data_IF_716219760428
#
_entry.id   IF_716219760428
#
_cell.length_a   1.000
_cell.length_b   1.000
_cell.length_c   1.000
_cell.angle_alpha   90.00
_cell.angle_beta   90.00
_cell.angle_gamma   90.00
#
_symmetry.space_group_name_H-M   'P 1'
#
loop_
_entity.id
_entity.type
_entity.pdbx_description
1 polymer ?
#
# COMPACT_ATOMS: atom_id res chain seq x y z
N UNK A 1 6.12 28.61 7.92
CA UNK A 1 4.44 28.30 8.50
C UNK A 1 4.16 29.49 9.39
N UNK A 2 5.09 30.10 10.29
CA UNK A 2 4.51 30.84 11.63
C UNK A 2 5.17 32.70 11.21
N UNK A 3 6.10 32.76 10.24
CA UNK A 3 7.02 33.74 9.58
C UNK A 3 5.79 35.05 8.75
N UNK A 4 5.71 35.75 9.60
CA UNK A 4 4.60 36.73 9.52
C UNK A 4 5.09 37.78 7.89
N UNK A 5 5.82 37.46 7.22
CA UNK A 5 6.04 37.85 6.19
C UNK A 5 5.34 36.94 4.86
N UNK A 6 4.76 35.61 5.18
CA UNK A 6 4.68 34.48 4.36
C UNK A 6 3.03 34.29 4.56
N UNK A 7 2.57 35.69 3.47
CA UNK A 7 0.85 35.82 3.80
C UNK A 7 0.31 35.03 2.85
N UNK A 8 0.88 34.67 1.86
CA UNK A 8 0.03 33.46 0.53
C UNK A 8 0.66 32.11 0.64
N UNK A 9 0.84 31.32 1.81
CA UNK A 9 1.37 30.27 2.19
C UNK A 9 0.33 29.33 2.13
N UNK A 10 -0.30 28.26 1.35
CA UNK A 10 -1.13 27.02 2.09
C UNK A 10 -0.74 25.82 2.41
N UNK A 11 -0.25 25.26 3.67
CA UNK A 11 0.18 23.90 3.90
C UNK A 11 -0.78 23.03 4.14
N UNK A 12 -0.84 21.58 3.17
CA UNK A 12 -1.81 20.74 3.95
C UNK A 12 -0.96 19.37 3.81
N UNK A 13 -1.15 19.32 5.45
CA UNK A 13 -1.05 18.04 5.91
C UNK A 13 -1.69 16.82 5.85
N UNK A 14 -1.43 15.49 5.71
CA UNK A 14 -2.44 14.51 5.90
C UNK A 14 -1.77 13.20 6.93
N UNK A 15 -2.46 12.97 8.14
CA UNK A 15 -1.90 11.87 9.05
C UNK A 15 -3.14 10.98 9.22
N UNK A 16 -3.08 9.64 9.77
CA UNK A 16 -3.90 8.62 10.47
C UNK A 16 -3.85 9.34 11.90
N UNK A 17 -5.04 9.25 12.49
CA UNK A 17 -5.47 9.67 13.75
C UNK A 17 -5.49 8.52 14.67
N UNK A 18 -5.40 7.66 14.02
CA UNK A 18 -4.83 5.99 14.63
C UNK A 18 -3.75 5.70 14.76
N UNK A 19 -2.30 6.18 14.01
CA UNK A 19 -0.99 6.58 14.16
C UNK A 19 -0.04 7.20 15.08
N UNK A 20 -1.06 8.29 15.24
CA UNK A 20 -1.04 9.26 15.71
C UNK A 20 -1.39 9.02 17.39
N UNK A 21 -0.28 9.67 18.49
CA UNK A 21 -0.93 9.90 19.84
C UNK A 21 -0.84 11.46 20.20
N UNK A 22 -1.60 11.87 21.00
CA UNK A 22 -1.75 13.29 21.38
C UNK A 22 -0.21 13.63 21.91
N UNK A 23 0.96 13.03 21.90
CA UNK A 23 2.34 13.06 22.19
C UNK A 23 3.87 12.58 21.19
N UNK A 24 2.46 12.85 19.65
CA UNK A 24 3.29 12.68 19.09
C UNK A 24 4.03 13.90 18.07
N UNK A 25 5.05 14.16 17.49
CA UNK A 25 5.95 15.19 17.17
C UNK A 25 4.76 16.05 16.34
N UNK A 26 4.17 15.15 15.04
CA UNK A 26 2.95 15.97 14.53
C UNK A 26 2.12 16.98 15.06
N UNK A 27 1.28 16.09 16.57
CA UNK A 27 0.16 16.77 17.00
C UNK A 27 0.77 18.06 17.96
N UNK A 28 1.89 17.89 18.39
CA UNK A 28 2.98 18.76 19.12
C UNK A 28 3.11 20.03 18.27
N UNK A 29 3.68 19.94 16.91
CA UNK A 29 3.76 20.77 16.10
C UNK A 29 2.28 21.36 15.42
N UNK A 30 1.26 20.64 15.15
CA UNK A 30 0.00 21.20 15.10
C UNK A 30 -0.65 22.38 15.96
N UNK A 31 -0.59 22.18 17.53
CA UNK A 31 -0.93 22.89 18.50
C UNK A 31 0.52 23.79 18.61
N UNK A 32 1.97 24.09 18.36
CA UNK A 32 2.54 24.86 18.49
C UNK A 32 2.24 25.93 17.12
N UNK A 33 1.55 25.63 15.60
CA UNK A 33 1.14 26.39 14.41
C UNK A 33 0.16 26.91 15.54
N UNK A 34 -1.28 26.39 15.37
CA UNK A 34 -1.85 27.23 16.34
C UNK A 34 -1.78 28.17 17.50
N UNK A 35 -1.10 28.08 18.75
CA UNK A 35 -0.39 28.97 19.25
C UNK A 35 0.30 29.85 19.04
N UNK A 36 1.00 29.62 17.67
CA UNK A 36 1.47 31.07 17.20
C UNK A 36 0.76 31.92 15.99
N UNK A 37 -0.04 31.95 16.56
CA UNK A 37 -2.11 32.50 15.86
C UNK A 37 -2.08 32.01 14.15
N UNK A 38 -1.60 30.96 13.89
CA UNK A 38 -1.80 30.58 12.48
C UNK A 38 -3.16 29.82 12.61
N UNK A 39 -3.81 29.99 11.29
CA UNK A 39 -5.28 29.34 11.12
C UNK A 39 -4.82 28.06 10.68
N UNK A 40 -5.61 26.95 11.48
CA UNK A 40 -5.86 25.56 11.30
C UNK A 40 -6.69 25.17 10.95
N UNK A 41 -7.30 24.48 9.89
CA UNK A 41 -8.31 23.90 9.57
C UNK A 41 -8.15 21.99 9.96
N UNK A 42 -8.53 21.69 9.93
CA UNK A 42 -8.92 20.00 10.42
C UNK A 42 -10.17 19.00 9.53
N UNK A 43 -10.14 18.99 8.76
CA UNK A 43 -11.03 17.86 7.44
C UNK A 43 -10.59 16.39 8.17
N UNK A 44 -11.36 15.79 8.89
CA UNK A 44 -11.46 14.39 9.29
C UNK A 44 -12.79 13.37 7.97
N UNK A 45 -11.62 12.74 7.27
CA UNK A 45 -11.77 11.96 6.58
C UNK A 45 -12.35 10.61 6.96
N UNK A 46 -14.05 10.24 7.37
CA UNK A 46 -14.53 9.11 7.80
C UNK A 46 -14.50 7.81 6.20
N UNK A 47 -15.19 6.51 6.35
CA UNK A 47 -15.65 5.92 5.22
C UNK A 47 -16.62 6.69 4.65
N UNK A 48 -17.00 5.60 3.74
CA UNK A 48 -18.35 6.37 2.67
C UNK A 48 -19.33 5.91 3.42
N UNK A 49 -20.46 6.40 4.03
CA UNK A 49 -21.86 6.15 3.72
C UNK A 49 -22.53 5.07 3.13
N UNK A 50 -23.63 4.66 3.48
CA UNK A 50 -24.35 4.23 2.15
C UNK A 50 -24.92 4.78 0.90
N UNK A 51 -25.43 5.83 1.27
CA UNK A 51 -25.28 6.91 0.24
C UNK A 51 -24.28 7.30 -0.85
N UNK A 52 -23.71 7.39 -0.36
CA UNK A 52 -22.39 8.02 -1.33
C UNK A 52 -21.87 6.84 -1.30
N UNK A 53 -22.18 5.66 -1.61
CA UNK A 53 -21.63 4.57 -2.03
C UNK A 53 -22.72 3.94 -3.44
N UNK A 54 -23.99 4.15 -3.15
CA UNK A 54 -25.00 4.34 -4.10
C UNK A 54 -24.63 5.13 -5.10
N UNK A 55 -24.52 6.08 -4.58
CA UNK A 55 -24.44 7.77 -5.74
C UNK A 55 -22.91 7.02 -6.51
N UNK A 56 -21.91 6.75 -5.87
CA UNK A 56 -20.53 6.69 -6.60
C UNK A 56 -21.16 4.95 -7.56
N UNK A 57 -21.48 4.03 -7.22
CA UNK A 57 -21.92 3.03 -7.89
C UNK A 57 -22.75 3.48 -9.01
N UNK A 58 -24.03 4.39 -8.84
CA UNK A 58 -25.09 4.17 -9.86
C UNK A 58 -24.13 5.32 -11.05
N UNK A 59 -23.32 6.37 -10.74
CA UNK A 59 -22.49 7.10 -11.85
C UNK A 59 -21.38 6.02 -12.61
N UNK A 60 -20.43 5.23 -11.29
CA UNK A 60 -20.23 4.11 -12.29
C UNK A 60 -20.51 3.68 -13.56
N UNK A 61 -21.82 3.04 -13.04
CA UNK A 61 -22.23 1.98 -13.86
C UNK A 61 -23.29 2.69 -14.91
N UNK A 62 -23.35 4.10 -14.34
CA UNK A 62 -24.25 4.63 -15.05
C UNK A 62 -26.39 4.06 -15.45
N UNK A 63 -26.40 3.66 -13.83
CA UNK A 63 -27.54 2.60 -13.92
C UNK A 63 -28.12 3.43 -12.31
N UNK A 64 -28.96 4.12 -12.62
CA UNK A 64 -29.10 4.50 -10.67
C UNK A 64 -30.44 3.44 -9.79
N UNK A 65 -30.95 2.65 -10.63
CA UNK A 65 -32.01 2.10 -10.53
C UNK A 65 -31.85 0.62 -10.02
N UNK A 66 -31.27 -0.04 -10.61
CA UNK A 66 -30.74 -2.45 -10.62
C UNK A 66 -29.26 -1.66 -10.01
N UNK A 67 -28.39 -0.39 -9.79
CA UNK A 67 -27.17 -0.49 -9.39
C UNK A 67 -27.80 -0.56 -7.70
N UNK A 68 -28.43 -0.66 -7.29
CA UNK A 68 -29.12 -0.06 -5.67
C UNK A 68 -28.91 -1.18 -4.88
N UNK A 69 -29.04 -2.09 -5.42
CA UNK A 69 -28.92 -3.71 -4.23
C UNK A 69 -27.59 -4.29 -4.47
N UNK A 70 -26.65 -3.84 -5.68
CA UNK A 70 -25.23 -4.32 -5.90
C UNK A 70 -24.30 -3.01 -4.54
N UNK A 71 -24.72 -1.84 -4.86
CA UNK A 71 -24.47 -0.67 -3.83
C UNK A 71 -24.29 -1.43 -2.48
N UNK A 72 -25.63 -1.76 -1.76
CA UNK A 72 -25.96 -1.88 -0.54
C UNK A 72 -25.19 -3.25 -0.55
N UNK A 73 -24.98 -4.31 -1.23
CA UNK A 73 -23.61 -5.25 -0.99
C UNK A 73 -22.76 -4.89 -0.66
N UNK A 74 -22.01 -3.71 -1.80
CA UNK A 74 -20.85 -3.66 -1.79
C UNK A 74 -20.24 -2.87 -0.18
N UNK A 75 -21.76 -1.95 0.13
CA UNK A 75 -21.60 -1.54 1.66
C UNK A 75 -21.48 -2.24 2.42
N UNK A 76 -22.41 -3.46 2.55
CA UNK A 76 -21.96 -3.92 4.09
C UNK A 76 -20.60 -4.95 3.80
N UNK A 77 -19.99 -5.09 2.45
CA UNK A 77 -18.55 -6.14 2.62
C UNK A 77 -17.59 -5.10 2.59
N UNK A 78 -17.30 -3.66 2.64
CA UNK A 78 -17.00 -2.74 2.54
C UNK A 78 -16.42 -2.23 3.42
N UNK A 79 -18.27 -2.26 4.19
CA UNK A 79 -18.21 -0.88 5.66
C UNK A 79 -17.90 0.77 5.11
N UNK A 80 -17.82 0.97 4.08
CA UNK A 80 -17.59 2.37 3.55
C UNK A 80 -16.50 2.32 3.02
N UNK A 81 -15.18 1.68 2.71
CA UNK A 81 -13.68 1.71 2.97
C UNK A 81 -13.54 1.93 1.29
N UNK A 82 -13.31 2.85 1.00
CA UNK A 82 -13.01 3.36 -0.28
C UNK A 82 -12.00 2.26 -0.97
N UNK A 83 -10.82 2.25 -0.58
CA UNK A 83 -9.83 1.28 -1.06
C UNK A 83 -10.52 0.06 -1.23
N UNK A 84 -11.27 -0.73 -0.35
CA UNK A 84 -11.76 -2.05 -0.62
C UNK A 84 -13.07 -2.41 -0.89
N UNK A 85 -13.32 -0.81 -1.65
CA UNK A 85 -14.63 -0.90 -2.46
C UNK A 85 -14.54 -0.72 -3.50
N UNK A 86 -13.12 -0.12 -4.15
CA UNK A 86 -11.91 -0.24 -5.41
C UNK A 86 -11.45 -1.57 -5.72
N UNK A 87 -10.99 -2.17 -4.87
CA UNK A 87 -10.51 -4.00 -4.90
C UNK A 87 -11.72 -4.26 -5.37
N UNK A 88 -12.99 -4.25 -4.96
CA UNK A 88 -13.66 -5.21 -5.11
C UNK A 88 -14.43 -5.07 -6.25
N UNK A 89 -14.64 -3.84 -6.78
CA UNK A 89 -15.23 -3.45 -8.01
C UNK A 89 -14.14 -4.05 -8.80
N UNK A 90 -12.84 -3.76 -9.28
CA UNK A 90 -11.91 -4.45 -9.81
C UNK A 90 -12.40 -6.31 -9.97
N UNK A 91 -12.24 -6.57 -8.86
CA UNK A 91 -12.37 -8.07 -8.50
C UNK A 91 -13.79 -8.66 -9.89
N UNK A 92 -14.84 -7.68 -9.18
CA UNK A 92 -15.70 -7.95 -10.06
C UNK A 92 -15.83 -8.62 -11.72
N UNK A 93 -15.21 -6.98 -11.82
CA UNK A 93 -14.47 -6.69 -13.17
C UNK A 93 -13.96 -8.13 -13.76
N UNK A 94 -13.11 -8.41 -13.11
CA UNK A 94 -11.72 -8.94 -14.00
C UNK A 94 -12.09 -10.71 -13.54
N UNK A 95 -13.35 -10.87 -12.68
CA UNK A 95 -14.06 -12.78 -12.78
C UNK A 95 -15.18 -12.32 -13.60
N UNK A 96 -15.60 -11.18 -14.55
CA UNK A 96 -16.65 -11.22 -15.52
C UNK A 96 -18.36 -11.21 -14.48
N UNK A 97 -18.17 -10.91 -13.55
CA UNK A 97 -19.31 -10.70 -12.58
C UNK A 97 -19.74 -9.29 -12.32
N UNK A 98 -19.18 -8.66 -13.16
CA UNK A 98 -19.64 -7.51 -13.96
C UNK A 98 -19.01 -7.35 -14.99
N UNK A 99 -20.01 -7.12 -16.08
CA UNK A 99 -19.39 -6.79 -17.53
C UNK A 99 -19.88 -5.86 -18.02
N UNK A 100 -19.50 -5.12 -19.33
CA UNK A 100 -20.18 -4.23 -20.04
C UNK A 100 -20.28 -5.14 -21.55
N UNK A 101 -21.76 -4.67 -21.65
CA UNK A 101 -22.07 -5.32 -22.66
C UNK A 101 -22.45 -4.33 -24.16
N UNK A 102 -21.52 -3.99 -24.92
CA UNK A 102 -21.10 -3.21 -26.00
C UNK A 102 -22.61 -3.21 -27.08
N UNK A 103 -23.09 -4.23 -27.19
CA UNK A 103 -24.75 -4.27 -28.06
C UNK A 103 -25.57 -3.07 -26.88
N UNK A 104 -25.49 -3.27 -26.06
CA UNK A 104 -27.16 -2.82 -25.02
C UNK A 104 -25.95 -1.51 -24.57
N UNK A 105 -25.02 -1.27 -24.99
CA UNK A 105 -24.44 0.02 -24.08
C UNK A 105 -24.53 0.00 -22.27
N UNK A 106 -24.46 -1.58 -22.03
CA UNK A 106 -25.08 -1.41 -20.43
C UNK A 106 -23.84 -2.07 -19.59
N UNK A 107 -24.16 -1.75 -18.31
CA UNK A 107 -23.24 -3.00 -17.50
C UNK A 107 -24.24 -4.06 -17.42
N UNK A 108 -23.96 -5.06 -16.73
CA UNK A 108 -24.57 -6.53 -16.89
C UNK A 108 -23.99 -6.79 -15.30
N UNK A 109 -24.27 -7.65 -14.71
CA UNK A 109 -24.75 -8.70 -13.31
C UNK A 109 -25.61 -8.80 -12.73
N UNK A 110 -25.22 -10.19 -12.62
CA UNK A 110 -25.96 -11.12 -11.53
C UNK A 110 -26.04 -11.13 -10.27
N UNK A 111 -26.74 -10.61 -9.49
CA UNK A 111 -26.49 -10.30 -7.49
C UNK A 111 -25.98 -11.60 -7.20
N UNK A 112 -27.03 -12.96 -7.34
CA UNK A 112 -26.91 -14.38 -6.53
C UNK A 112 -25.20 -14.95 -7.65
N UNK A 113 -24.98 -14.51 -8.86
CA UNK A 113 -23.49 -14.90 -9.08
C UNK A 113 -22.37 -14.28 -7.91
N UNK A 114 -22.41 -12.75 -7.80
CA UNK A 114 -21.60 -12.30 -7.04
C UNK A 114 -22.23 -12.66 -6.04
N UNK A 115 -23.03 -13.33 -4.87
CA UNK A 115 -23.35 -13.15 -3.38
C UNK A 115 -22.78 -14.92 -3.55
N UNK A 116 -23.00 -15.81 -4.83
CA UNK A 116 -22.57 -17.21 -4.93
C UNK A 116 -21.04 -17.45 -4.55
N UNK A 117 -20.35 -16.42 -5.10
CA UNK A 117 -18.34 -16.95 -5.39
C UNK A 117 -17.74 -16.48 -4.41
N UNK A 118 -18.48 -16.55 -3.10
CA UNK A 118 -17.87 -16.20 -1.51
C UNK A 118 -17.92 -14.95 -1.83
N UNK A 119 -18.51 -14.07 -2.07
CA UNK A 119 -18.51 -12.21 -1.87
C UNK A 119 -19.09 -12.35 -0.08
N UNK A 120 -20.01 -13.42 0.20
CA UNK A 120 -20.72 -13.82 1.54
C UNK A 120 -19.63 -13.66 2.91
N UNK A 121 -18.38 -14.39 2.51
CA UNK A 121 -17.09 -14.54 3.26
C UNK A 121 -16.13 -13.35 3.38
N UNK A 122 -16.54 -12.75 2.80
CA UNK A 122 -15.44 -11.26 2.22
C UNK A 122 -14.76 -11.11 2.87
N UNK A 123 -13.73 -11.70 3.26
CA UNK A 123 -11.98 -11.13 3.87
C UNK A 123 -11.45 -10.38 3.00
N UNK A 124 -11.05 -8.62 3.51
CA UNK A 124 -9.95 -8.07 2.58
C UNK A 124 -8.96 -8.52 1.95
N UNK A 125 -8.13 -8.75 3.49
CA UNK A 125 -7.05 -9.61 3.33
C UNK A 125 -6.70 -10.62 2.06
N UNK A 126 -7.81 -11.81 2.00
CA UNK A 126 -7.73 -12.98 1.36
C UNK A 126 -7.78 -12.32 -0.45
N UNK A 127 -9.09 -11.60 -0.04
CA UNK A 127 -9.16 -10.98 -1.53
C UNK A 127 -7.83 -10.63 -2.53
N UNK A 128 -7.22 -9.58 -1.44
CA UNK A 128 -5.64 -8.81 -2.03
C UNK A 128 -4.52 -10.19 -2.28
N UNK A 129 -4.98 -11.31 -1.29
CA UNK A 129 -4.03 -12.18 -1.36
C UNK A 129 -3.91 -13.12 -2.84
N UNK A 130 -5.47 -13.17 -3.07
CA UNK A 130 -5.38 -13.94 -4.27
C UNK A 130 -5.73 -12.66 -5.26
N UNK A 131 -5.31 -11.31 -5.30
CA UNK A 131 -5.08 -10.52 -6.42
C UNK A 131 -3.20 -10.84 -6.54
N UNK A 132 -3.01 -10.57 -5.44
CA UNK A 132 -1.26 -10.65 -5.35
C UNK A 132 -0.99 -12.42 -6.19
N UNK A 133 -1.64 -13.21 -5.76
CA UNK A 133 -1.50 -14.49 -6.38
C UNK A 133 -1.41 -14.42 -7.82
N UNK A 134 -2.23 -13.54 -8.25
CA UNK A 134 -1.98 -13.51 -9.93
C UNK A 134 -0.86 -13.04 -10.29
N UNK A 135 -0.55 -11.73 -9.72
CA UNK A 135 0.91 -11.12 -10.71
C UNK A 135 1.90 -11.85 -11.02
N UNK A 136 2.87 -12.21 -11.36
CA UNK A 136 4.34 -12.62 -11.52
C UNK A 136 4.57 -12.94 -10.30
N UNK A 137 5.12 -14.54 -10.59
CA UNK A 137 6.25 -15.14 -9.35
C UNK A 137 6.97 -14.11 -8.47
N UNK A 138 7.67 -13.47 -9.85
CA UNK A 138 8.91 -12.26 -9.13
C UNK A 138 8.31 -11.30 -8.26
N UNK A 139 6.90 -10.50 -8.68
CA UNK A 139 6.60 -9.80 -8.39
C UNK A 139 5.84 -9.48 -6.38
N UNK A 140 5.47 -11.06 -6.89
CA UNK A 140 4.82 -11.82 -5.31
C UNK A 140 6.06 -12.17 -4.48
N UNK A 141 7.39 -12.39 -4.79
CA UNK A 141 8.39 -12.74 -4.26
C UNK A 141 8.72 -11.30 -3.78
N UNK A 142 9.01 -10.54 -4.04
CA UNK A 142 9.35 -9.05 -3.61
C UNK A 142 8.37 -8.59 -2.87
N UNK A 143 7.04 -8.66 -2.90
CA UNK A 143 5.83 -7.92 -2.45
C UNK A 143 5.87 -8.63 -0.79
N UNK A 144 6.08 -10.08 -0.98
CA UNK A 144 6.61 -11.28 0.35
C UNK A 144 7.39 -10.70 1.50
N UNK A 145 8.94 -10.12 0.70
CA UNK A 145 9.48 -9.69 1.36
C UNK A 145 9.67 -7.94 1.99
N UNK A 146 9.01 -7.19 1.25
CA UNK A 146 8.72 -6.15 1.42
C UNK A 146 7.59 -5.94 2.76
N UNK A 147 6.85 -7.11 2.72
CA UNK A 147 5.77 -6.99 3.88
C UNK A 147 6.49 -7.40 5.14
N UNK A 148 7.37 -8.11 5.25
CA UNK A 148 8.52 -8.20 6.38
C UNK A 148 9.24 -7.48 6.67
N UNK A 149 9.67 -6.19 5.78
CA UNK A 149 10.56 -5.25 6.22
C UNK A 149 9.39 -4.06 6.94
N UNK A 150 8.18 -4.10 6.12
CA UNK A 150 7.06 -2.75 7.18
C UNK A 150 6.32 -2.77 6.09
N UNK A 151 5.03 -1.46 6.58
CA UNK A 151 4.43 -0.65 5.76
C UNK A 151 5.15 0.00 4.77
N UNK A 152 6.64 0.65 5.36
CA UNK A 152 7.23 1.51 4.01
C UNK A 152 8.33 0.56 3.73
N UNK A 153 9.16 0.87 3.33
CA UNK A 153 10.55 0.22 2.60
C UNK A 153 11.04 0.61 1.58
N UNK A 154 12.73 0.78 1.34
CA UNK A 154 13.67 1.38 0.57
C UNK A 154 13.72 0.30 -0.47
N UNK A 155 13.96 1.06 -1.54
CA UNK A 155 14.24 -0.01 -2.67
C UNK A 155 15.49 -1.12 -2.35
N UNK A 156 16.86 -0.48 -1.30
CA UNK A 156 18.01 -1.14 -1.63
C UNK A 156 17.76 -1.95 0.09
N UNK A 157 16.87 -1.30 0.47
CA UNK A 157 16.83 -2.79 1.78
C UNK A 157 16.19 -3.49 1.16
N UNK A 158 15.14 -4.27 0.07
CA UNK A 158 14.57 -4.71 -0.11
C UNK A 158 15.47 -5.78 -1.30
N UNK A 159 16.31 -5.08 -1.88
CA UNK A 159 17.02 -5.34 -2.80
C UNK A 159 18.09 -6.70 -2.16
N UNK A 160 18.02 -6.11 -0.67
CA UNK A 160 19.62 -6.87 -0.01
C UNK A 160 18.80 -7.98 0.21
N UNK A 161 17.22 -7.70 1.25
CA UNK A 161 16.91 -8.72 1.28
C UNK A 161 16.18 -9.74 0.65
N UNK A 162 16.16 -9.20 -0.92
CA UNK A 162 15.80 -10.53 -2.24
C UNK A 162 17.56 -10.72 -2.67
N UNK A 163 18.55 -10.51 -2.26
CA UNK A 163 19.81 -10.78 -2.85
C UNK A 163 19.54 -10.57 -4.42
N UNK A 164 19.36 -9.21 -4.80
CA UNK A 164 19.06 -9.08 -6.03
C UNK A 164 19.90 -7.86 -6.06
N UNK A 165 19.79 -7.54 -7.60
CA UNK A 165 20.13 -6.27 -7.69
C UNK A 165 18.83 -4.93 -7.53
N UNK A 166 19.36 -3.53 -7.21
CA UNK A 166 18.35 -2.54 -7.42
C UNK A 166 17.45 -2.48 -8.59
N UNK A 167 18.27 -2.26 -9.82
CA UNK A 167 17.13 -2.63 -10.95
C UNK A 167 16.32 -4.00 -11.58
N UNK A 168 16.73 -5.26 -10.38
CA UNK A 168 16.02 -6.31 -11.02
C UNK A 168 15.07 -5.88 -10.10
N UNK A 169 15.46 -5.17 -8.69
CA UNK A 169 14.32 -5.25 -7.89
C UNK A 169 13.53 -4.13 -8.07
N UNK A 170 13.44 -2.89 -9.20
CA UNK A 170 12.73 -1.79 -9.39
C UNK A 170 11.42 -2.51 -10.34
N UNK A 171 12.21 -3.88 -11.47
CA UNK A 171 11.42 -3.99 -12.30
C UNK A 171 10.01 -5.16 -12.01
N UNK A 172 10.61 -5.71 -10.33
CA UNK A 172 10.03 -7.05 -9.83
C UNK A 172 8.76 -5.90 -9.12
N UNK A 173 8.90 -5.04 -8.73
CA UNK A 173 7.71 -3.78 -8.16
C UNK A 173 6.61 -3.56 -9.45
N UNK A 174 7.29 -3.20 -10.65
CA UNK A 174 6.56 -2.41 -11.54
C UNK A 174 5.29 -2.80 -11.58
N UNK A 175 4.86 -4.31 -12.02
CA UNK A 175 3.52 -4.70 -11.97
C UNK A 175 2.58 -4.51 -10.29
N UNK A 176 3.16 -4.51 -9.68
CA UNK A 176 2.65 -3.88 -8.03
C UNK A 176 2.24 -2.29 -7.89
N UNK A 177 3.06 -1.86 -8.44
CA UNK A 177 3.07 -0.51 -8.35
C UNK A 177 1.55 0.17 -9.77
N UNK A 178 1.48 -1.13 -10.55
CA UNK A 178 0.39 -0.77 -11.71
C UNK A 178 -0.76 -1.40 -11.36
N UNK A 179 -0.46 -2.16 -10.57
CA UNK A 179 -1.78 -2.84 -9.42
C UNK A 179 -2.74 -1.81 -8.74
N UNK A 180 -1.92 -0.77 -8.30
CA UNK A 180 -1.86 -0.24 -7.60
C UNK A 180 -2.15 -0.79 -5.53
N UNK A 181 -0.87 -1.63 -5.52
CA UNK A 181 -0.91 -2.28 -4.45
C UNK A 181 0.63 -1.17 -3.46
N UNK A 182 1.04 -0.92 -4.15
CA UNK A 182 2.83 -0.47 -4.09
C UNK A 182 2.41 1.12 -4.10
N UNK A 183 2.60 2.47 -3.66
CA UNK A 183 2.88 3.60 -4.59
C UNK A 183 4.77 4.32 -4.06
N UNK A 184 5.02 4.34 -4.42
CA UNK A 184 5.89 5.40 -4.23
C UNK A 184 6.15 6.40 -3.79
N UNK A 185 7.17 6.89 -2.80
CA UNK A 185 7.21 7.91 -1.88
C UNK A 185 7.51 9.56 -2.79
N UNK A 186 8.45 9.18 -3.94
CA UNK A 186 9.17 10.12 -4.29
C UNK A 186 9.07 9.99 -5.84
N UNK A 187 9.50 11.17 -6.81
CA UNK A 187 9.35 10.93 -8.21
C UNK A 187 11.02 10.11 -8.71
N UNK A 188 11.83 9.44 -7.68
CA UNK A 188 12.81 8.58 -8.03
C UNK A 188 13.07 7.46 -8.40
N UNK A 189 11.51 7.16 -8.25
CA UNK A 189 11.46 5.71 -9.02
C UNK A 189 11.01 5.45 -10.45
N UNK A 190 10.88 6.39 -11.03
CA UNK A 190 10.95 6.72 -12.18
C UNK A 190 12.09 6.84 -13.56
N UNK A 191 13.03 7.28 -12.26
CA UNK A 191 14.53 7.04 -12.91
C UNK A 191 15.27 6.01 -12.87
N UNK A 192 14.60 4.90 -11.59
CA UNK A 192 14.51 3.59 -11.19
C UNK A 192 14.25 2.75 -12.40
N UNK A 193 13.79 2.69 -12.74
CA UNK A 193 12.80 1.70 -13.68
C UNK A 193 13.33 2.38 -15.40
N UNK A 194 14.01 4.05 -15.75
CA UNK A 194 14.39 4.02 -16.89
C UNK A 194 15.57 4.16 -17.15
N UNK A 195 16.13 3.23 -16.52
CA UNK A 195 17.85 2.82 -16.15
C UNK A 195 18.08 2.29 -16.95
N UNK A 196 18.94 1.75 -18.10
CA UNK A 196 19.61 0.65 -18.98
C UNK A 196 20.29 -0.07 -17.80
N UNK A 197 20.44 -1.40 -17.91
CA UNK A 197 21.66 -2.16 -17.07
C UNK A 197 22.73 -1.76 -16.57
N UNK A 198 23.65 -0.90 -18.09
CA UNK A 198 24.52 -0.76 -18.12
C UNK A 198 24.88 0.55 -17.42
N UNK A 199 23.77 1.10 -16.59
CA UNK A 199 23.94 2.59 -16.00
C UNK A 199 23.65 2.10 -14.53
N UNK A 200 23.23 1.11 -13.70
CA UNK A 200 23.04 0.59 -12.68
C UNK A 200 23.63 1.56 -11.08
N UNK A 201 24.89 1.82 -11.78
CA UNK A 201 25.80 2.73 -10.83
C UNK A 201 25.36 4.17 -10.08
N UNK A 202 24.07 4.77 -11.23
CA UNK A 202 23.90 5.96 -10.71
C UNK A 202 22.54 5.52 -9.78
N UNK A 203 22.07 4.14 -9.68
CA UNK A 203 21.35 3.88 -8.48
C UNK A 203 22.17 4.06 -7.13
N UNK A 204 23.43 3.01 -7.14
CA UNK A 204 24.30 3.49 -6.63
C UNK A 204 24.93 4.64 -5.63
N UNK A 205 24.52 5.78 -6.28
CA UNK A 205 24.96 6.91 -5.78
C UNK A 205 24.47 7.21 -3.91
N UNK A 206 24.99 7.96 -3.41
CA UNK A 206 24.69 8.41 -2.05
C UNK A 206 23.37 8.99 -1.50
N UNK A 207 23.26 9.74 -2.66
CA UNK A 207 21.76 10.67 -2.70
C UNK A 207 20.68 10.23 -3.42
N UNK A 208 20.45 8.86 -3.83
CA UNK A 208 19.50 8.23 -4.49
C UNK A 208 18.79 7.13 -3.52
N UNK A 209 17.51 7.32 -3.03
CA UNK A 209 16.98 6.58 -1.86
C UNK A 209 15.27 6.61 -2.56
N UNK A 210 14.90 5.57 -3.24
CA UNK A 210 14.04 5.25 -3.91
C UNK A 210 12.96 4.66 -2.45
N UNK A 211 11.90 4.86 -1.97
CA UNK A 211 11.50 4.76 -0.87
C UNK A 211 9.94 4.15 -1.49
N UNK A 212 9.33 3.11 -0.94
CA UNK A 212 7.85 2.66 -1.34
C UNK A 212 7.03 2.73 0.04
N UNK A 213 5.38 2.66 -0.30
CA UNK A 213 4.53 2.32 0.66
C UNK A 213 3.92 1.12 0.00
N UNK A 214 2.89 0.50 0.65
CA UNK A 214 2.04 -0.18 0.79
C UNK A 214 0.97 0.69 1.05
N UNK A 215 -0.43 0.57 -0.17
CA UNK A 215 -1.01 1.58 -0.44
C UNK A 215 -2.01 1.92 0.62
N UNK A 216 -1.81 0.48 1.35
CA UNK A 216 -3.19 0.19 2.40
C UNK A 216 -2.52 -1.15 3.59
N UNK A 217 -2.21 -1.10 4.99
CA UNK A 217 -1.66 -2.18 5.91
C UNK A 217 -2.58 -3.30 5.57
N UNK A 218 -3.84 -3.49 5.11
CA UNK A 218 -3.96 -4.80 4.31
C UNK A 218 -3.66 -5.25 3.70
N UNK A 219 -2.95 -4.55 2.39
CA UNK A 219 -2.27 -4.91 0.95
C UNK A 219 -0.56 -5.81 1.89
N UNK A 220 -0.06 -4.76 3.10
CA UNK A 220 0.87 -5.60 3.52
C UNK A 220 0.13 -6.79 4.49
N UNK A 221 -0.45 -6.98 5.12
CA UNK A 221 -0.97 -8.19 5.71
C UNK A 221 -1.61 -9.61 4.98
N UNK A 222 -1.75 -8.85 3.56
CA UNK A 222 -2.25 -9.74 2.54
C UNK A 222 -0.61 -10.28 1.79
N UNK A 223 -0.03 -9.33 1.62
CA UNK A 223 1.38 -9.71 1.40
C UNK A 223 1.73 -10.77 2.42
N UNK A 224 1.79 -10.32 3.17
CA UNK A 224 2.60 -11.43 4.60
C UNK A 224 1.94 -12.88 4.55
N UNK A 225 0.81 -12.68 4.64
CA UNK A 225 -0.39 -13.97 4.65
C UNK A 225 0.16 -14.93 3.49
N UNK A 226 0.79 -14.58 2.68
CA UNK A 226 1.39 -15.36 1.61
C UNK A 226 2.52 -16.00 2.02
N UNK A 227 3.24 -15.83 2.75
CA UNK A 227 4.45 -16.49 3.09
C UNK A 227 4.23 -17.43 4.42
N UNK A 228 4.51 -18.76 4.49
CA UNK A 228 4.14 -20.18 4.84
C UNK A 228 4.16 -19.37 6.41
N UNK A 229 3.70 -20.21 7.01
CA UNK A 229 3.78 -19.65 8.69
C UNK A 229 5.20 -20.37 9.21
N UNK A 230 5.36 -21.18 8.55
CA UNK A 230 7.05 -21.78 9.14
C UNK A 230 8.27 -21.28 8.45
N UNK A 231 7.87 -20.57 7.56
CA UNK A 231 8.90 -20.03 6.81
C UNK A 231 9.14 -18.29 7.50
N UNK A 232 7.79 -17.72 8.17
CA UNK A 232 7.99 -16.37 8.87
C UNK A 232 9.25 -15.74 9.64
N UNK A 233 9.91 -16.66 10.53
CA UNK A 233 10.28 -16.46 11.22
C UNK A 233 11.83 -16.39 10.37
N UNK A 234 12.30 -17.56 10.00
CA UNK A 234 13.17 -18.32 9.12
C UNK A 234 13.69 -16.66 8.20
N UNK A 235 12.67 -15.98 7.22
CA UNK A 235 12.38 -14.92 6.63
C UNK A 235 12.72 -13.88 7.35
N UNK A 236 12.29 -13.38 8.14
CA UNK A 236 13.16 -12.37 9.35
C UNK A 236 13.98 -12.30 9.72
N UNK A 237 14.28 -13.88 9.92
CA UNK A 237 16.24 -13.74 10.94
C UNK A 237 16.92 -13.40 9.56
N UNK A 238 17.01 -13.91 8.22
CA UNK A 238 17.80 -13.78 6.84
C UNK A 238 17.38 -12.29 6.61
N UNK A 239 16.26 -11.38 6.73
CA UNK A 239 16.59 -10.06 6.34
C UNK A 239 17.04 -9.38 7.45
N UNK A 240 17.13 -9.71 8.77
CA UNK A 240 17.73 -9.18 10.13
C UNK A 240 19.40 -9.36 9.66
N UNK A 241 20.33 -10.49 9.50
CA UNK A 241 21.12 -10.83 9.09
C UNK A 241 21.82 -10.04 7.78
N UNK A 242 21.24 -9.88 7.02
CA UNK A 242 21.30 -9.35 5.21
C UNK A 242 21.61 -8.14 5.48
N UNK A 243 20.73 -7.25 6.55
CA UNK A 243 20.82 -5.78 6.70
C UNK A 243 22.23 -5.11 8.17
N UNK A 244 22.31 -6.31 8.84
CA UNK A 244 23.32 -6.51 9.65
C UNK A 244 24.52 -6.20 9.08
N UNK A 245 25.05 -7.35 8.40
CA UNK A 245 25.93 -7.47 7.33
C UNK A 245 26.49 -6.26 6.59
N UNK A 246 25.06 -5.41 6.26
CA UNK A 246 25.85 -4.71 5.35
C UNK A 246 25.60 -3.40 6.03
N UNK A 247 25.40 -3.22 7.09
CA UNK A 247 25.32 -2.04 7.84
C UNK A 247 26.93 -2.26 8.69
N UNK A 248 28.10 -3.44 9.25
CA UNK A 248 28.71 -3.46 9.46
C UNK A 248 30.13 -2.89 8.27
N UNK A 249 29.74 -3.23 6.73
CA UNK A 249 30.80 -2.75 6.07
C UNK A 249 30.27 -1.42 5.72
N UNK A 250 29.18 -0.57 5.49
CA UNK A 250 28.66 0.91 5.50
C UNK A 250 28.75 1.55 6.75
N UNK A 251 29.01 1.60 8.09
CA UNK A 251 29.04 2.22 8.91
C UNK A 251 27.86 2.31 9.69
N UNK A 252 27.71 2.66 11.13
CA UNK A 252 25.96 2.74 11.65
C UNK A 252 25.67 4.16 11.51
N UNK A 253 24.13 3.54 10.80
CA UNK A 253 23.13 4.65 10.07
C UNK A 253 21.74 4.33 10.82
N UNK A 254 20.88 5.18 10.35
CA UNK A 254 19.72 5.18 11.58
C UNK A 254 18.73 3.91 11.79
N UNK A 255 19.00 3.04 11.17
CA UNK A 255 18.07 1.61 11.01
C UNK A 255 18.25 0.67 11.69
N UNK A 256 19.00 0.67 13.00
CA UNK A 256 19.38 -0.49 13.47
C UNK A 256 17.82 -0.48 14.95
N UNK A 257 16.66 -0.14 15.01
CA UNK A 257 15.73 -0.66 15.29
C UNK A 257 15.06 -1.80 14.33
N UNK A 258 14.81 -1.36 12.84
CA UNK A 258 14.25 -2.24 11.87
C UNK A 258 15.29 -3.67 11.94
N UNK A 259 16.38 -3.32 12.04
CA UNK A 259 17.40 -4.70 11.96
C UNK A 259 16.95 -5.18 13.09
N UNK A 260 16.79 -4.62 14.32
CA UNK A 260 16.62 -5.51 15.40
C UNK A 260 15.41 -6.18 15.90
N UNK A 261 14.06 -5.41 15.38
CA UNK A 261 13.29 -5.79 14.86
C UNK A 261 13.32 -7.25 13.87
N UNK A 262 13.61 -7.20 13.25
CA UNK A 262 13.84 -8.08 12.25
C UNK A 262 14.42 -9.58 13.32
N UNK A 263 15.89 -9.45 14.01
CA UNK A 263 16.33 -10.49 14.73
C UNK A 263 15.18 -10.64 15.81
N UNK A 264 14.37 -9.55 16.41
CA UNK A 264 13.64 -10.13 17.75
C UNK A 264 12.54 -11.28 16.93
N UNK A 265 11.96 -10.93 16.07
CA UNK A 265 10.99 -12.28 15.49
C UNK A 265 11.48 -13.39 15.23
N UNK A 266 12.77 -13.45 14.63
CA UNK A 266 13.58 -14.89 14.39
C UNK A 266 14.17 -15.12 15.30
N UNK A 267 14.01 -14.69 16.65
CA UNK A 267 15.19 -14.87 17.66
C UNK A 267 15.33 -16.15 18.07
N UNK A 268 14.41 -17.15 18.18
CA UNK A 268 13.61 -18.68 18.77
C UNK A 268 14.63 -19.76 17.63
N UNK A 269 15.24 -18.83 16.51
CA UNK A 269 16.19 -19.73 15.56
C UNK A 269 17.47 -19.34 15.66
N UNK A 270 18.20 -18.40 16.05
CA UNK A 270 19.41 -18.73 16.51
C UNK A 270 20.09 -19.42 18.03
#
# INVERSE_FOLDING_TARGET
>A
ITDLENQYFLFMGAYRDNEVSPTHPTIMTIEEIKKAGAVVNNLVLGPLNADNIRELVADTLAEKQRSRELADLLFNKTQGNPFFLTQLFKTLYQEKLLSFDFSRREWSWELREIQSVGVADFNVVELVARNIGKLPEATQKVLKLAACIGNRFNLDVLAIAGEQSLLATANQLWDALQAGLVLPLSNAYKIAQGIEQAQEDILKGKDFQVAYKFLHDRVQQAAYSLIPEAEKKATHLKIGRLLLQKKEQQGLGDNIFDIVNQLNIGVDLI
#
